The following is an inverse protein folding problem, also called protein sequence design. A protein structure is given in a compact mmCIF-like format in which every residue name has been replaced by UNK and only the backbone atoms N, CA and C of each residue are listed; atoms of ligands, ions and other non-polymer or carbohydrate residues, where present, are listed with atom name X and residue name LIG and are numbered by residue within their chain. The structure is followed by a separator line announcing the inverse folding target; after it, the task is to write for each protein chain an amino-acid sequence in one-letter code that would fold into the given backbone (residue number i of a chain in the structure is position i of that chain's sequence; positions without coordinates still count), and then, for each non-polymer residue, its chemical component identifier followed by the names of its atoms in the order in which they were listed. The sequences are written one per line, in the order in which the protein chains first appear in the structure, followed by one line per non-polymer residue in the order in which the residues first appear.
data_IF_198826534919
#
_entry.id   IF_198826534919
#
_cell.length_a   1.000
_cell.length_b   1.000
_cell.length_c   1.000
_cell.angle_alpha   90.00
_cell.angle_beta   90.00
_cell.angle_gamma   90.00
#
_symmetry.space_group_name_H-M   'P 1'
#
loop_
_entity.id
_entity.type
_entity.pdbx_description
1 polymer ?
#
# COMPACT_ATOMS: atom_id res chain seq x y z
N UNK A 1 11.15 -3.98 -42.42
CA UNK A 1 10.41 -4.89 -41.58
C UNK A 1 11.93 -5.02 -40.48
N UNK A 2 11.82 -4.39 -39.36
CA UNK A 2 13.04 -4.54 -38.53
C UNK A 2 12.58 -5.36 -37.42
N UNK A 3 13.46 -6.32 -37.22
CA UNK A 3 12.78 -7.47 -35.81
C UNK A 3 13.88 -6.63 -34.81
N UNK A 4 13.69 -6.04 -33.95
CA UNK A 4 13.92 -5.91 -32.26
C UNK A 4 13.65 -7.31 -31.86
N UNK A 5 15.19 -7.40 -31.59
CA UNK A 5 15.53 -8.79 -30.90
C UNK A 5 16.08 -8.10 -29.45
N UNK A 6 15.04 -7.88 -28.52
CA UNK A 6 15.01 -7.19 -27.14
C UNK A 6 15.95 -8.43 -26.42
N UNK A 7 17.22 -7.97 -26.19
CA UNK A 7 17.98 -9.11 -25.62
C UNK A 7 17.67 -9.18 -23.95
N UNK A 8 17.51 -9.78 -23.50
CA UNK A 8 16.88 -10.69 -22.11
C UNK A 8 18.00 -9.77 -20.96
N UNK A 9 18.35 -8.76 -20.84
CA UNK A 9 18.77 -8.50 -20.04
C UNK A 9 18.67 -8.87 -18.47
N UNK A 10 19.24 -9.96 -18.54
CA UNK A 10 19.51 -10.24 -16.77
C UNK A 10 19.88 -9.31 -15.77
N UNK A 11 18.60 -8.45 -14.96
CA UNK A 11 19.20 -7.44 -14.07
C UNK A 11 19.42 -7.85 -13.33
N UNK A 12 20.98 -7.72 -12.82
CA UNK A 12 21.80 -8.20 -11.28
C UNK A 12 21.07 -7.33 -10.55
N UNK A 13 20.58 -8.40 -9.74
CA UNK A 13 19.92 -7.85 -8.33
C UNK A 13 20.83 -7.03 -7.52
N UNK A 14 20.61 -5.07 -7.21
CA UNK A 14 21.47 -4.40 -7.03
C UNK A 14 22.20 -5.23 -5.18
N UNK A 15 23.14 -5.24 -5.31
CA UNK A 15 23.59 -6.14 -3.69
C UNK A 15 23.06 -5.55 -2.45
N UNK A 16 22.84 -3.90 -2.62
CA UNK A 16 22.32 -3.07 -1.86
C UNK A 16 20.86 -3.85 -1.23
N UNK A 17 20.21 -3.81 -1.78
CA UNK A 17 18.80 -4.59 -1.94
C UNK A 17 18.86 -5.86 -0.89
N UNK A 18 19.71 -6.56 -1.57
CA UNK A 18 19.93 -8.00 -0.97
C UNK A 18 21.07 -7.76 0.36
N UNK A 19 21.46 -6.98 0.45
CA UNK A 19 22.77 -6.38 2.06
C UNK A 19 20.96 -6.15 2.75
N UNK A 20 19.95 -5.43 2.13
CA UNK A 20 18.98 -4.72 3.56
C UNK A 20 17.69 -5.87 3.51
N UNK A 21 17.70 -6.87 2.91
CA UNK A 21 16.88 -7.74 3.30
C UNK A 21 17.76 -8.66 4.07
N UNK A 22 19.45 -8.69 4.17
CA UNK A 22 20.07 -9.87 5.15
C UNK A 22 19.75 -8.65 6.19
N UNK A 23 19.69 -7.51 6.25
CA UNK A 23 19.55 -6.93 7.64
C UNK A 23 18.21 -6.93 8.64
N UNK A 24 17.03 -7.21 7.64
CA UNK A 24 15.54 -7.38 8.15
C UNK A 24 15.49 -8.91 8.45
N UNK A 25 16.10 -9.69 7.82
CA UNK A 25 15.98 -11.35 8.10
C UNK A 25 16.58 -11.04 9.81
N UNK A 26 17.93 -10.42 9.91
CA UNK A 26 18.30 -10.63 11.03
C UNK A 26 18.03 -9.89 12.34
N UNK A 27 17.20 -8.44 11.92
CA UNK A 27 16.40 -8.24 13.00
C UNK A 27 15.37 -8.27 13.32
N UNK A 28 14.79 -9.38 12.40
CA UNK A 28 13.29 -10.46 12.53
C UNK A 28 14.02 -11.69 13.73
N UNK A 29 15.22 -12.02 12.98
CA UNK A 29 15.78 -13.13 14.46
C UNK A 29 16.08 -12.67 15.72
N UNK A 30 16.66 -11.46 15.60
CA UNK A 30 16.66 -10.49 17.18
C UNK A 30 15.72 -10.17 17.84
N UNK A 31 14.81 -9.79 17.47
CA UNK A 31 13.00 -9.51 17.82
C UNK A 31 12.54 -10.76 18.12
N UNK A 32 12.69 -11.36 17.29
CA UNK A 32 12.29 -12.96 18.18
C UNK A 32 13.01 -13.80 19.59
N UNK A 33 14.45 -13.65 19.69
CA UNK A 33 14.82 -14.09 20.65
C UNK A 33 14.44 -12.64 21.51
N UNK A 34 14.44 -11.68 21.41
CA UNK A 34 14.67 -10.50 23.02
C UNK A 34 13.14 -11.13 23.29
N UNK A 35 11.97 -10.99 22.20
CA UNK A 35 10.58 -11.51 22.78
C UNK A 35 10.38 -13.30 23.33
N UNK A 36 11.27 -13.70 22.80
CA UNK A 36 11.40 -15.22 23.72
C UNK A 36 12.05 -14.72 25.19
N UNK A 37 12.65 -13.98 25.32
CA UNK A 37 13.63 -13.91 26.86
C UNK A 37 12.84 -13.08 27.48
N UNK A 38 12.31 -12.19 26.64
CA UNK A 38 11.17 -11.18 27.48
C UNK A 38 9.67 -11.41 28.12
N UNK A 39 9.12 -12.87 27.44
CA UNK A 39 8.20 -13.21 27.47
C UNK A 39 7.87 -14.68 28.28
N UNK A 40 9.36 -15.45 28.11
CA UNK A 40 9.42 -16.95 28.22
C UNK A 40 8.71 -17.62 27.84
N UNK A 41 7.80 -17.22 26.68
CA UNK A 41 7.39 -18.36 25.80
C UNK A 41 7.58 -19.46 25.58
N UNK A 42 8.54 -19.73 25.38
CA UNK A 42 9.30 -20.87 25.26
C UNK A 42 10.25 -21.87 26.40
N UNK A 43 9.46 -21.47 27.52
CA UNK A 43 9.44 -22.20 28.83
C UNK A 43 8.58 -23.06 29.02
N UNK A 44 8.98 -24.16 29.62
CA UNK A 44 8.04 -24.98 30.01
C UNK A 44 7.14 -24.62 31.24
N UNK A 45 5.72 -24.85 30.92
CA UNK A 45 4.38 -24.24 31.89
C UNK A 45 4.20 -25.81 32.01
N UNK A 46 3.71 -25.90 33.64
CA UNK A 46 3.67 -26.96 34.47
C UNK A 46 2.13 -27.66 34.52
N UNK A 47 1.45 -26.36 34.25
CA UNK A 47 -0.38 -26.81 33.92
C UNK A 47 -0.74 -26.99 32.41
N UNK A 48 -0.56 -26.53 31.83
CA UNK A 48 -1.31 -26.65 30.02
C UNK A 48 0.09 -26.65 29.13
N UNK A 49 1.24 -27.66 29.14
CA UNK A 49 2.04 -27.36 28.11
C UNK A 49 1.70 -28.65 26.88
N UNK A 50 1.35 -27.95 25.52
CA UNK A 50 0.98 -28.75 24.80
C UNK A 50 2.10 -29.55 23.91
N UNK A 51 3.13 -29.15 24.31
CA UNK A 51 4.34 -29.78 23.98
C UNK A 51 5.17 -28.60 23.14
N UNK A 52 6.66 -29.35 23.25
CA UNK A 52 7.83 -28.20 22.83
C UNK A 52 7.43 -28.24 21.18
N UNK A 53 7.29 -28.75 20.26
CA UNK A 53 6.36 -28.41 19.12
C UNK A 53 5.78 -27.63 18.97
N UNK A 54 4.42 -27.05 19.68
CA UNK A 54 3.76 -25.94 19.73
C UNK A 54 4.15 -24.46 20.14
N UNK A 55 5.10 -24.73 21.50
CA UNK A 55 5.69 -24.03 22.03
C UNK A 55 6.54 -22.71 21.48
N UNK A 56 7.77 -23.92 20.23
CA UNK A 56 8.54 -23.13 19.17
C UNK A 56 7.98 -22.62 18.15
N UNK A 57 6.85 -23.29 17.72
CA UNK A 57 5.71 -23.16 16.77
C UNK A 57 5.36 -21.95 17.23
N UNK A 58 4.79 -21.67 17.90
CA UNK A 58 4.15 -20.52 17.94
C UNK A 58 4.69 -19.28 17.71
N UNK A 59 5.91 -19.11 18.38
CA UNK A 59 6.77 -17.82 17.91
C UNK A 59 7.12 -17.52 16.83
N UNK A 60 7.90 -18.66 16.11
CA UNK A 60 8.42 -18.82 14.80
C UNK A 60 7.15 -18.66 13.63
N UNK A 61 6.18 -19.42 13.87
CA UNK A 61 4.95 -18.43 13.15
C UNK A 61 4.45 -16.86 13.34
N UNK A 62 4.17 -16.76 14.43
CA UNK A 62 4.18 -15.67 14.13
C UNK A 62 4.96 -14.17 14.06
N UNK A 63 6.37 -14.68 13.87
CA UNK A 63 7.09 -13.49 13.13
C UNK A 63 6.93 -13.91 11.44
N UNK A 64 6.81 -15.19 11.27
CA UNK A 64 6.62 -15.40 9.74
C UNK A 64 5.44 -14.42 9.39
N UNK A 65 4.50 -14.94 9.88
CA UNK A 65 3.13 -13.96 9.95
C UNK A 65 3.22 -12.54 9.84
N UNK A 66 3.93 -11.76 10.72
CA UNK A 66 4.44 -10.42 10.84
C UNK A 66 5.06 -10.06 9.80
N UNK A 67 6.12 -10.88 9.68
CA UNK A 67 7.01 -10.26 8.63
C UNK A 67 6.12 -10.32 6.80
N UNK A 68 5.37 -11.41 7.12
CA UNK A 68 4.66 -11.07 5.53
C UNK A 68 3.43 -10.18 5.56
N UNK A 69 2.36 -10.34 6.66
CA UNK A 69 2.37 -8.99 6.96
C UNK A 69 3.26 -7.63 6.24
N UNK A 70 4.17 -6.83 7.02
CA UNK A 70 4.82 -6.43 6.78
C UNK A 70 5.46 -6.05 5.16
N UNK A 71 5.59 -6.70 4.37
CA UNK A 71 6.11 -7.14 2.74
C UNK A 71 4.72 -6.74 2.50
N UNK A 72 3.77 -7.23 2.64
CA UNK A 72 2.31 -6.92 1.89
C UNK A 72 1.72 -5.61 1.81
N UNK A 73 2.04 -4.69 3.03
CA UNK A 73 1.58 -3.73 3.17
C UNK A 73 3.18 -2.78 2.58
N UNK A 74 4.12 -3.07 2.59
CA UNK A 74 4.97 -2.30 2.08
C UNK A 74 4.46 -2.70 0.20
N UNK A 75 4.55 -3.76 -0.04
CA UNK A 75 4.13 -4.18 -1.66
C UNK A 75 3.05 -3.59 -2.03
N UNK A 76 1.75 -2.89 -1.40
CA UNK A 76 0.86 -2.36 -1.31
C UNK A 76 0.99 -0.90 -1.31
N UNK A 77 1.67 -0.13 -0.21
CA UNK A 77 2.31 1.48 -0.67
C UNK A 77 2.74 1.29 -1.58
N UNK A 78 3.81 0.96 -2.13
CA UNK A 78 4.56 0.64 -2.65
C UNK A 78 3.39 1.44 -4.77
N UNK A 79 2.32 -0.28 -4.38
CA UNK A 79 1.74 0.02 -5.61
C UNK A 79 0.32 1.38 -5.61
N UNK A 80 0.36 1.66 -4.31
CA UNK A 80 -0.96 2.92 -4.26
C UNK A 80 0.27 4.31 -4.93
N UNK A 81 1.54 4.02 -4.62
CA UNK A 81 2.08 5.49 -5.30
C UNK A 81 2.73 5.07 -6.37
N UNK A 82 2.99 3.98 -7.15
CA UNK A 82 3.29 3.79 -8.46
C UNK A 82 1.67 4.74 -9.51
N UNK A 83 0.86 3.78 -8.75
CA UNK A 83 -0.43 3.62 -9.42
C UNK A 83 -1.32 4.77 -9.44
N UNK A 84 -0.71 5.91 -8.97
CA UNK A 84 -1.04 7.49 -8.71
C UNK A 84 -1.16 7.92 -10.13
N UNK A 85 -2.05 6.94 -11.05
CA UNK A 85 -2.00 8.04 -12.20
C UNK A 85 -3.44 8.37 -12.19
N UNK A 86 -3.56 9.58 -13.19
CA UNK A 86 -4.71 10.91 -12.96
C UNK A 86 -6.10 10.37 -12.58
N UNK A 87 -6.30 9.63 -11.81
CA UNK A 87 -7.65 9.62 -11.73
C UNK A 87 -8.49 10.41 -11.37
N UNK A 88 -8.12 11.75 -10.62
CA UNK A 88 -8.35 13.45 -10.80
C UNK A 88 -8.83 13.93 -12.29
N UNK A 89 -8.40 13.38 -13.30
CA UNK A 89 -8.76 13.83 -14.57
C UNK A 89 -9.97 12.76 -14.70
N UNK A 90 -10.15 11.97 -14.51
CA UNK A 90 -11.41 10.91 -14.56
C UNK A 90 -12.70 11.42 -14.20
N UNK A 91 -12.18 12.12 -13.02
CA UNK A 91 -13.48 12.60 -12.33
C UNK A 91 -14.03 13.81 -12.81
N UNK A 92 -13.18 14.72 -12.93
CA UNK A 92 -13.06 16.30 -13.38
C UNK A 92 -13.89 16.12 -15.11
N UNK A 93 -13.48 15.17 -15.73
CA UNK A 93 -13.79 14.81 -16.69
C UNK A 93 -15.28 14.53 -17.17
N UNK A 94 -15.98 14.20 -16.05
CA UNK A 94 -17.15 13.52 -15.40
C UNK A 94 -17.86 13.74 -15.08
N UNK A 95 -17.34 15.23 -14.72
CA UNK A 95 -18.64 16.14 -13.89
C UNK A 95 -19.25 16.50 -14.86
N UNK A 96 -20.78 16.35 -14.40
CA UNK A 96 -21.66 16.54 -15.60
C UNK A 96 -21.61 18.23 -15.57
N UNK A 97 -21.73 19.00 -17.02
CA UNK A 97 -21.76 20.41 -17.10
C UNK A 97 -23.48 20.84 -15.78
N UNK A 98 -23.30 20.65 -14.90
CA UNK A 98 -24.40 21.45 -14.11
C UNK A 98 -24.86 22.26 -15.04
N UNK A 99 -25.95 22.25 -15.39
CA UNK A 99 -26.77 23.09 -16.55
C UNK A 99 -27.12 24.34 -15.41
N UNK A 100 -26.04 25.38 -16.11
CA UNK A 100 -26.46 26.98 -15.35
C UNK A 100 -27.60 27.21 -15.93
N UNK A 101 -28.40 27.45 -14.59
CA UNK A 101 -29.53 27.96 -14.37
C UNK A 101 -30.18 28.57 -15.68
N UNK A 102 -30.89 28.74 -17.07
CA UNK A 102 -30.79 29.52 -17.48
C UNK A 102 -31.07 30.61 -17.39
N UNK A 103 -30.68 31.34 -18.07
CA UNK A 103 -30.53 33.05 -17.73
C UNK A 103 -32.45 33.29 -18.51
N UNK A 104 -33.66 33.20 -17.31
CA UNK A 104 -34.64 33.50 -17.58
C UNK A 104 -34.93 34.41 -17.98
N UNK A 105 -34.76 34.85 -19.56
CA UNK A 105 -35.02 36.01 -20.23
C UNK A 105 -35.52 36.78 -19.38
N UNK A 106 -35.12 37.73 -18.58
CA UNK A 106 -36.50 39.06 -17.81
C UNK A 106 -37.24 39.90 -18.60
N UNK A 107 -38.35 39.66 -17.59
CA UNK A 107 -39.67 40.57 -18.65
C UNK A 107 -38.61 41.61 -18.90
N UNK A 108 -38.78 41.97 -20.56
CA UNK A 108 -38.72 43.13 -21.25
C UNK A 108 -39.32 44.35 -20.56
N UNK A 109 -38.37 45.17 -19.91
CA UNK A 109 -39.19 46.25 -18.81
C UNK A 109 -39.73 46.92 -20.12
N UNK A 110 -40.97 47.44 -19.93
CA UNK A 110 -41.76 48.83 -20.73
C UNK A 110 -40.87 49.67 -21.13
N UNK A 111 -40.67 50.23 -22.47
CA UNK A 111 -40.01 51.38 -22.96
C UNK A 111 -40.81 52.26 -22.61
N UNK A 112 -40.97 52.68 -21.19
CA UNK A 112 -41.13 54.53 -20.69
C UNK A 112 -41.16 55.29 -21.72
N UNK A 113 -41.72 55.67 -22.53
CA UNK A 113 -41.38 56.86 -23.58
C UNK A 113 -41.81 57.74 -22.63
N UNK A 114 -40.37 58.33 -22.07
CA UNK A 114 -40.71 60.03 -21.51
C UNK A 114 -38.64 60.26 -21.72
N UNK A 115 -38.36 61.23 -22.59
CA UNK A 115 -39.10 62.47 -23.23
C UNK A 115 -38.35 63.24 -23.65
N UNK A 116 -38.79 64.43 -25.08
CA UNK A 116 -38.88 65.43 -23.92
C UNK A 116 -40.10 65.81 -25.00
#
# INVERSE_FOLDING_TARGET
MRVVNGAATTSGTPRRVARWLTWGAAASVLALILALISTGAASPRALVDPGAVVRWGLPVVTVVVRSAAAVTIGAFAIAAFTLRGPVRRARAAAAPAVDSPRAHPLPSLPDDGASP
#
